data_IF_876881738292
#
_entry.id   IF_876881738292
#
_cell.length_a   1.000
_cell.length_b   1.000
_cell.length_c   1.000
_cell.angle_alpha   90.00
_cell.angle_beta   90.00
_cell.angle_gamma   90.00
#
_symmetry.space_group_name_H-M   'P 1'
#
loop_
_entity.id
_entity.type
_entity.pdbx_description
1 polymer ?
#
# COMPACT_ATOMS: atom_id res chain seq x y z
N UNK A 1 56.82 1.96 15.75
CA UNK A 1 58.04 2.05 14.93
C UNK A 1 58.46 3.35 14.60
N UNK A 2 58.93 4.16 15.44
CA UNK A 2 59.75 5.57 15.33
C UNK A 2 60.14 5.46 16.32
N UNK A 3 61.09 4.71 16.87
CA UNK A 3 62.56 4.99 17.47
C UNK A 3 63.54 5.37 16.29
N UNK A 4 64.16 6.17 15.85
CA UNK A 4 65.17 6.84 14.94
C UNK A 4 65.58 7.62 16.40
N UNK A 5 66.90 7.64 16.91
CA UNK A 5 67.42 8.20 17.81
C UNK A 5 68.46 8.91 16.57
N UNK A 6 67.63 9.96 15.80
CA UNK A 6 68.59 11.19 14.94
C UNK A 6 69.66 11.66 15.62
N UNK A 7 71.00 11.55 15.74
CA UNK A 7 72.10 12.29 16.63
C UNK A 7 72.11 13.63 16.05
N UNK A 8 71.92 14.67 16.68
CA UNK A 8 71.15 16.29 16.45
C UNK A 8 72.67 16.94 16.13
N UNK A 9 73.09 17.44 15.38
CA UNK A 9 74.48 18.01 14.14
C UNK A 9 74.55 19.05 15.30
N UNK A 10 75.89 19.01 15.97
CA UNK A 10 76.35 20.20 17.01
C UNK A 10 76.75 21.44 16.26
N UNK A 11 77.00 21.28 14.97
CA UNK A 11 77.51 22.66 14.17
C UNK A 11 76.31 23.02 13.87
N UNK A 12 76.32 24.92 13.87
CA UNK A 12 75.03 25.62 13.81
C UNK A 12 74.48 25.37 12.59
N UNK A 13 75.12 25.41 11.26
CA UNK A 13 75.07 25.22 9.88
C UNK A 13 74.34 24.02 9.46
N UNK A 14 74.81 23.05 9.96
CA UNK A 14 74.47 21.58 9.96
C UNK A 14 72.99 21.39 10.65
N UNK A 15 72.63 22.30 11.77
CA UNK A 15 71.34 22.35 12.45
C UNK A 15 70.12 23.18 11.40
N UNK A 16 70.79 24.07 11.25
CA UNK A 16 69.91 25.12 10.08
C UNK A 16 69.40 24.31 8.74
N UNK A 17 70.08 23.40 8.69
CA UNK A 17 69.96 22.88 7.17
C UNK A 17 68.91 21.45 7.67
N UNK A 18 69.13 20.66 8.83
CA UNK A 18 68.11 19.79 9.46
C UNK A 18 66.72 20.40 9.87
N UNK A 19 66.82 21.28 10.37
CA UNK A 19 65.28 22.24 10.93
C UNK A 19 64.82 22.36 9.38
N UNK A 20 65.48 23.26 8.47
CA UNK A 20 64.82 23.54 7.12
C UNK A 20 64.01 22.04 6.59
N UNK A 21 64.82 20.87 6.28
CA UNK A 21 64.34 19.62 5.91
C UNK A 21 63.30 19.56 6.72
N UNK A 22 63.29 18.82 7.55
CA UNK A 22 61.87 18.48 8.67
C UNK A 22 60.64 19.46 8.42
N UNK A 23 60.89 20.83 8.53
CA UNK A 23 59.75 21.99 7.97
C UNK A 23 59.41 21.19 6.77
N UNK A 24 60.00 21.07 5.66
CA UNK A 24 60.00 20.71 4.66
C UNK A 24 58.94 19.54 4.65
N UNK A 25 59.74 18.33 4.97
CA UNK A 25 58.51 17.16 5.75
C UNK A 25 57.64 17.24 6.34
N UNK A 26 57.24 18.09 7.64
CA UNK A 26 56.60 18.30 7.94
C UNK A 26 55.45 19.18 7.31
N UNK A 27 55.47 20.39 6.71
CA UNK A 27 54.57 20.56 5.59
C UNK A 27 53.72 19.47 4.59
N UNK A 28 55.41 18.24 3.67
CA UNK A 28 54.62 17.49 2.97
C UNK A 28 53.48 16.96 3.70
N UNK A 29 53.58 15.73 4.79
CA UNK A 29 52.61 15.14 5.71
C UNK A 29 51.51 15.72 6.35
N UNK A 30 51.36 17.27 6.21
CA UNK A 30 50.39 18.34 6.73
C UNK A 30 49.37 18.18 4.88
N UNK A 31 50.00 18.25 4.03
CA UNK A 31 49.45 18.27 2.57
C UNK A 31 48.49 16.74 2.35
N UNK A 32 50.07 15.86 2.50
CA UNK A 32 49.07 14.24 2.70
C UNK A 32 48.27 14.28 3.34
N UNK A 33 47.76 14.47 4.81
CA UNK A 33 47.08 14.28 5.48
C UNK A 33 45.61 14.98 5.07
N UNK A 34 45.83 16.25 4.91
CA UNK A 34 44.34 16.85 4.45
C UNK A 34 43.71 16.46 3.19
N UNK A 35 44.32 15.55 2.06
CA UNK A 35 44.38 15.02 1.25
C UNK A 35 43.87 13.43 1.35
N UNK A 36 44.46 13.20 2.61
CA UNK A 36 43.76 11.25 3.13
C UNK A 36 41.94 11.41 3.94
N UNK A 37 42.35 12.99 4.47
CA UNK A 37 40.74 13.60 5.20
C UNK A 37 39.85 13.88 4.05
N UNK A 38 40.26 14.41 3.17
CA UNK A 38 39.29 14.72 2.12
C UNK A 38 38.22 13.31 1.34
N UNK A 39 39.55 12.60 1.15
CA UNK A 39 39.53 11.70 0.34
C UNK A 39 38.25 10.68 1.32
N UNK A 40 38.68 10.26 2.80
CA UNK A 40 37.95 9.81 3.76
C UNK A 40 36.26 10.44 3.54
N UNK A 41 36.58 11.57 3.50
CA UNK A 41 35.08 12.58 3.72
C UNK A 41 34.46 12.23 2.40
N UNK A 42 34.72 12.61 1.23
CA UNK A 42 34.03 11.80 0.19
C UNK A 42 33.48 10.26 -0.03
N UNK A 43 34.68 9.45 0.49
CA UNK A 43 34.12 8.12 0.80
C UNK A 43 32.88 7.71 1.92
N UNK A 44 32.69 8.66 2.63
CA UNK A 44 31.69 8.58 3.46
C UNK A 44 30.13 8.81 3.16
N UNK A 45 30.68 10.10 2.41
CA UNK A 45 29.36 10.64 1.92
C UNK A 45 28.46 9.70 1.07
N UNK A 46 29.52 9.62 0.03
CA UNK A 46 29.28 8.64 -1.38
C UNK A 46 28.26 6.83 -0.24
N UNK A 47 28.90 6.17 1.04
CA UNK A 47 28.72 5.58 1.00
C UNK A 47 27.49 5.49 2.42
N UNK A 48 27.71 6.73 2.79
CA UNK A 48 26.51 6.91 4.36
C UNK A 48 25.87 8.04 3.94
N UNK A 49 25.97 8.99 2.85
CA UNK A 49 25.04 9.91 2.83
C UNK A 49 23.60 9.97 2.43
N UNK A 50 22.95 11.30 2.37
CA UNK A 50 21.37 11.39 1.74
C UNK A 50 21.20 10.53 0.36
N UNK A 51 22.53 11.38 -0.26
CA UNK A 51 21.88 10.51 -1.51
C UNK A 51 22.64 8.64 -2.11
N UNK A 52 23.01 8.25 -1.61
CA UNK A 52 23.01 6.82 -0.88
C UNK A 52 22.29 6.38 -0.42
N UNK A 53 21.25 7.26 0.50
CA UNK A 53 20.06 6.37 0.99
C UNK A 53 18.71 6.38 -0.07
N UNK A 54 18.79 6.55 -1.62
CA UNK A 54 17.77 7.02 -2.35
C UNK A 54 16.58 5.55 -2.99
N UNK A 55 17.97 4.54 -2.63
CA UNK A 55 17.38 3.63 -2.68
C UNK A 55 16.80 2.58 -2.23
N UNK A 56 16.72 2.97 -0.99
CA UNK A 56 16.02 2.22 0.44
C UNK A 56 14.85 2.98 0.55
N UNK A 57 14.95 4.69 0.56
CA UNK A 57 13.61 5.27 0.21
C UNK A 57 12.95 5.06 -0.79
N UNK A 58 13.37 4.57 -1.89
CA UNK A 58 12.37 4.48 -3.45
C UNK A 58 11.97 2.40 -3.05
N UNK A 59 12.55 1.90 -2.36
CA UNK A 59 12.01 0.53 -1.62
C UNK A 59 10.91 0.65 -1.04
N UNK A 60 10.86 1.79 -0.16
CA UNK A 60 10.15 2.24 1.41
C UNK A 60 8.53 2.23 0.11
N UNK A 61 8.70 3.39 -0.19
CA UNK A 61 7.86 4.23 -1.15
C UNK A 61 7.18 3.33 -1.51
N UNK A 62 7.47 2.10 -2.74
CA UNK A 62 7.12 0.97 -3.49
C UNK A 62 6.22 0.40 -2.38
N UNK A 63 7.02 -0.11 -1.17
CA UNK A 63 5.88 -0.62 -0.31
C UNK A 63 5.09 -0.34 0.19
N UNK A 64 5.23 1.24 0.75
CA UNK A 64 3.93 2.43 0.75
C UNK A 64 2.72 2.40 -0.64
N UNK A 65 3.16 2.05 -1.88
CA UNK A 65 2.30 2.37 -3.02
C UNK A 65 1.17 1.33 -2.87
N UNK A 66 1.96 -0.40 -2.55
CA UNK A 66 1.81 -1.37 -2.46
C UNK A 66 0.38 -1.73 -1.75
N UNK A 67 1.04 -1.48 -0.39
CA UNK A 67 0.10 -1.43 1.24
C UNK A 67 -1.09 -0.62 0.43
N UNK A 68 -1.36 0.46 -0.16
CA UNK A 68 -2.42 1.94 -0.12
C UNK A 68 -3.04 1.29 -1.48
N UNK A 69 -2.25 0.37 -2.57
CA UNK A 69 -2.96 -0.54 -3.77
C UNK A 69 -3.88 -1.42 -3.06
N UNK A 70 -3.21 -2.45 -1.92
CA UNK A 70 -3.87 -3.36 -1.40
C UNK A 70 -5.30 -2.57 -0.78
N UNK A 71 -4.95 -2.14 -0.05
CA UNK A 71 -6.28 -1.75 0.78
C UNK A 71 -7.31 -0.82 0.16
N UNK A 72 -7.18 -0.10 -1.61
CA UNK A 72 -7.86 -0.11 -2.09
C UNK A 72 -8.81 -0.98 -2.60
N UNK A 73 -8.12 -1.88 -3.29
CA UNK A 73 -8.61 -3.21 -3.78
C UNK A 73 -9.43 -3.91 -2.78
N UNK A 74 -9.14 -3.78 -1.28
CA UNK A 74 -10.15 -4.33 -0.36
C UNK A 74 -11.16 -3.64 -0.12
N UNK A 75 -11.57 -2.45 -0.27
CA UNK A 75 -12.61 -1.66 -0.25
C UNK A 75 -13.70 -1.37 -1.22
N UNK A 76 -13.06 -2.05 -2.47
CA UNK A 76 -13.65 -2.42 -3.96
C UNK A 76 -14.31 -3.53 -3.91
N UNK A 77 -13.79 -4.82 -2.83
CA UNK A 77 -15.05 -5.96 -2.45
C UNK A 77 -15.88 -5.78 -2.14
N UNK A 78 -16.93 -6.34 -3.13
CA UNK A 78 -18.22 -6.23 -2.43
C UNK A 78 -18.31 -7.52 -1.47
N UNK A 79 -18.50 -7.09 -0.02
CA UNK A 79 -19.09 -8.35 0.71
C UNK A 79 -19.61 -9.83 0.29
N UNK A 80 -19.44 -10.53 0.41
CA UNK A 80 -19.76 -11.90 -0.27
C UNK A 80 -21.02 -11.80 0.33
N UNK A 81 -21.95 -11.51 -0.62
CA UNK A 81 -23.77 -11.72 -0.78
C UNK A 81 -23.81 -13.52 -0.22
N UNK A 82 -23.60 -13.26 0.40
CA UNK A 82 -24.34 -15.24 1.92
C UNK A 82 -25.88 -14.93 0.70
N UNK A 83 -26.01 -15.86 0.48
CA UNK A 83 -27.59 -15.82 -0.05
C UNK A 83 -27.99 -16.25 1.07
N UNK A 84 -28.92 -14.81 1.47
CA UNK A 84 -30.00 -15.17 2.42
C UNK A 84 -30.91 -16.52 1.81
N UNK A 85 -31.23 -17.17 2.54
CA UNK A 85 -32.66 -17.79 2.27
C UNK A 85 -34.40 -17.25 2.26
N UNK A 86 -34.41 -17.30 0.87
CA UNK A 86 -35.66 -16.36 0.61
C UNK A 86 -36.23 -16.85 1.67
N UNK A 87 -37.36 -15.83 2.52
CA UNK A 87 -38.49 -16.78 2.90
C UNK A 87 -39.52 -17.15 2.58
N UNK A 88 -39.69 -18.97 2.07
CA UNK A 88 -40.32 -18.95 1.37
C UNK A 88 -42.12 -19.20 2.32
N UNK A 89 -42.91 -18.76 1.84
CA UNK A 89 -44.10 -18.11 2.33
C UNK A 89 -44.78 -19.82 2.54
N UNK A 90 -44.82 -20.88 3.89
CA UNK A 90 -45.28 -22.13 3.66
C UNK A 90 -47.09 -21.77 2.91
N UNK A 91 -47.52 -22.71 2.26
CA UNK A 91 -49.01 -22.52 2.02
C UNK A 91 -49.67 -22.84 3.74
N UNK A 92 -50.79 -22.46 3.22
CA UNK A 92 -51.86 -22.47 4.83
C UNK A 92 -52.35 -23.77 4.90
N UNK A 93 -52.34 -24.50 6.14
CA UNK A 93 -52.46 -26.05 6.21
C UNK A 93 -54.01 -26.72 5.88
N UNK A 94 -54.28 -27.37 5.28
CA UNK A 94 -55.21 -28.19 4.77
C UNK A 94 -56.86 -28.38 6.00
N UNK A 95 -56.36 -28.25 7.07
CA UNK A 95 -57.49 -28.52 8.30
C UNK A 95 -58.00 -27.45 8.38
N UNK A 96 -57.63 -26.25 7.89
CA UNK A 96 -58.03 -24.94 8.41
C UNK A 96 -59.35 -24.70 7.47
N UNK A 97 -60.58 -23.89 7.87
CA UNK A 97 -61.62 -23.89 7.04
C UNK A 97 -61.61 -22.91 6.58
N UNK A 98 -62.02 -24.10 5.06
CA UNK A 98 -61.73 -22.86 4.05
C UNK A 98 -62.97 -22.01 3.77
N UNK A 99 -62.30 -20.89 3.02
CA UNK A 99 -63.81 -19.93 2.32
C UNK A 99 -63.33 -19.53 0.92
N UNK A 100 -63.53 -19.85 0.16
CA UNK A 100 -63.82 -20.02 -1.75
C UNK A 100 -64.52 -18.60 -2.26
N UNK A 101 -64.02 -17.59 -2.29
CA UNK A 101 -64.24 -16.58 -3.33
C UNK A 101 -63.92 -16.07 -4.59
N UNK A 102 -64.67 -16.55 -5.39
CA UNK A 102 -64.56 -16.14 -7.18
C UNK A 102 -64.52 -14.51 -6.92
N UNK A 103 -63.94 -13.97 -7.86
CA UNK A 103 -63.96 -12.71 -7.95
C UNK A 103 -64.22 -12.46 -9.42
N UNK A 104 -65.22 -12.93 -10.37
CA UNK A 104 -65.47 -12.36 -11.63
C UNK A 104 -65.89 -10.61 -12.03
N UNK A 105 -65.06 -10.49 -13.25
CA UNK A 105 -65.86 -9.62 -13.27
C UNK A 105 -67.67 -9.47 -13.67
N UNK A 106 -67.94 -8.13 -12.92
CA UNK A 106 -69.51 -8.18 -12.61
C UNK A 106 -70.00 -8.15 -13.87
N UNK A 107 -69.77 -7.96 -15.39
CA UNK A 107 -70.38 -8.19 -16.70
C UNK A 107 -70.10 -9.32 -17.76
N UNK A 108 -70.87 -10.30 -18.58
CA UNK A 108 -70.31 -11.21 -19.06
C UNK A 108 -69.85 -10.55 -20.29
N UNK A 109 -69.72 -9.43 -21.16
CA UNK A 109 -69.69 -8.76 -22.00
C UNK A 109 -68.68 -7.72 -21.67
N UNK A 110 -67.71 -7.35 -22.65
CA UNK A 110 -66.47 -6.39 -22.48
C UNK A 110 -67.46 -4.65 -22.72
N UNK A 111 -67.26 -3.99 -21.88
CA UNK A 111 -67.91 -2.47 -21.61
C UNK A 111 -67.36 -1.61 -23.27
N UNK A 112 -66.35 -2.01 -23.58
CA UNK A 112 -65.87 -1.01 -24.75
C UNK A 112 -66.27 -2.00 -26.33
N UNK A 113 -66.12 -3.10 -26.37
CA UNK A 113 -66.45 -3.58 -27.57
C UNK A 113 -67.81 -4.74 -27.19
N UNK A 114 -68.26 -4.45 -26.71
CA UNK A 114 -69.64 -5.63 -26.74
C UNK A 114 -69.57 -7.28 -26.51
N UNK A 115 -68.22 -7.34 -27.25
CA UNK A 115 -67.69 -9.06 -26.67
C UNK A 115 -67.62 -9.88 -25.54
N UNK A 116 -68.41 -11.05 -26.03
CA UNK A 116 -68.26 -12.13 -24.72
C UNK A 116 -67.21 -12.30 -23.74
N UNK A 117 -67.16 -12.27 -22.76
CA UNK A 117 -66.27 -12.53 -21.65
C UNK A 117 -65.63 -14.28 -21.79
N UNK A 118 -64.15 -14.96 -21.85
CA UNK A 118 -63.73 -15.80 -21.76
C UNK A 118 -63.11 -15.95 -20.51
N UNK A 119 -62.80 -17.25 -19.83
CA UNK A 119 -61.81 -17.49 -18.62
C UNK A 119 -60.39 -17.58 -19.97
N UNK A 120 -59.38 -17.51 -19.14
CA UNK A 120 -58.01 -16.99 -19.86
C UNK A 120 -56.76 -17.59 -18.89
N UNK A 121 -57.27 -17.16 -17.79
CA UNK A 121 -56.23 -17.69 -16.47
C UNK A 121 -56.66 -17.76 -15.22
N UNK A 122 -56.12 -18.15 -14.50
CA UNK A 122 -56.70 -18.02 -12.66
C UNK A 122 -55.43 -17.70 -11.91
N UNK A 123 -56.03 -16.46 -10.84
CA UNK A 123 -54.68 -16.06 -10.12
C UNK A 123 -55.12 -16.71 -8.56
N UNK A 124 -55.07 -17.60 -7.92
CA UNK A 124 -55.48 -17.82 -6.77
C UNK A 124 -54.46 -17.31 -5.43
N UNK A 125 -55.15 -16.35 -4.62
CA UNK A 125 -54.60 -16.14 -3.22
C UNK A 125 -54.75 -16.49 -2.34
N UNK A 126 -54.62 -16.81 -0.77
CA UNK A 126 -54.43 -17.46 0.21
C UNK A 126 -54.49 -16.13 1.06
N UNK A 127 -55.39 -16.06 2.32
CA UNK A 127 -55.79 -15.11 3.49
C UNK A 127 -55.86 -15.64 4.58
N UNK A 128 -55.32 -15.48 5.32
CA UNK A 128 -56.14 -15.91 6.94
C UNK A 128 -56.57 -14.75 7.26
N UNK A 129 -57.52 -14.86 7.99
CA UNK A 129 -58.39 -13.66 8.86
C UNK A 129 -58.49 -13.71 10.04
#
# INVERSE_FOLDING_TARGET
MLDQTLTLPEDPEALRSFTARLLAEVKAQAILIEKLRHQRAGHRAHRFGASSETAEQLHLALETSEIAAEAMTARMKLPDVEEKDKPKRRPIPDHIRRIEVELTPGAEACADCGGRLRRIGEDVTEALE
#
